data_IF_046166040029
#
_entry.id   IF_046166040029
#
_cell.length_a   1.000
_cell.length_b   1.000
_cell.length_c   1.000
_cell.angle_alpha   90.00
_cell.angle_beta   90.00
_cell.angle_gamma   90.00
#
_symmetry.space_group_name_H-M   'P 1'
#
loop_
_entity.id
_entity.type
_entity.pdbx_description
1 polymer ?
#
# COMPACT_ATOMS: atom_id res chain seq x y z
N UNK A 1 -16.51 19.20 -2.37
CA UNK A 1 -16.54 19.03 -0.52
C UNK A 1 -17.27 18.04 -0.26
N UNK A 2 -16.95 17.40 0.85
CA UNK A 2 -17.51 16.76 1.86
C UNK A 2 -17.62 17.40 3.12
N UNK A 3 -18.78 17.17 3.88
CA UNK A 3 -19.51 18.00 5.49
C UNK A 3 -19.74 16.87 6.37
N UNK A 4 -19.40 17.14 7.52
CA UNK A 4 -19.76 15.91 8.51
C UNK A 4 -20.47 17.42 9.49
N UNK A 5 -21.89 17.21 9.62
CA UNK A 5 -22.51 18.42 10.47
C UNK A 5 -22.08 18.13 11.90
N UNK A 6 -21.48 18.59 12.50
CA UNK A 6 -21.67 19.22 13.89
C UNK A 6 -20.76 18.33 14.53
N UNK A 7 -19.46 17.45 13.97
CA UNK A 7 -18.55 16.53 13.95
C UNK A 7 -17.14 16.57 14.71
N UNK A 8 -16.88 17.65 14.73
CA UNK A 8 -15.91 18.23 15.41
C UNK A 8 -16.13 18.13 17.09
N UNK A 9 -15.31 18.43 17.94
CA UNK A 9 -15.61 18.29 19.02
C UNK A 9 -15.92 19.09 19.73
N UNK A 10 -16.27 20.85 19.14
CA UNK A 10 -16.79 21.61 20.13
C UNK A 10 -18.02 21.84 18.98
N UNK A 11 -18.22 20.99 18.37
CA UNK A 11 -20.04 20.81 17.09
C UNK A 11 -19.61 22.06 16.31
N UNK A 12 -18.53 21.92 15.64
CA UNK A 12 -18.22 22.65 14.01
C UNK A 12 -18.84 21.21 13.34
N UNK A 13 -18.88 22.20 12.02
CA UNK A 13 -18.83 21.17 11.02
C UNK A 13 -17.42 21.09 10.59
N UNK A 14 -17.25 19.55 9.97
CA UNK A 14 -15.99 19.07 9.27
C UNK A 14 -16.07 19.36 7.61
N UNK A 15 -15.33 20.01 7.60
CA UNK A 15 -14.94 20.53 6.22
C UNK A 15 -14.02 19.72 5.12
N UNK A 16 -14.26 18.83 4.86
CA UNK A 16 -12.88 18.54 3.57
C UNK A 16 -13.24 18.42 2.17
N UNK A 17 -11.96 19.24 1.60
CA UNK A 17 -12.21 19.80 0.54
C UNK A 17 -11.94 18.35 -0.80
N UNK A 18 -12.44 18.45 -2.02
CA UNK A 18 -12.11 17.52 -2.56
C UNK A 18 -11.64 18.30 -4.14
N UNK A 19 -9.89 18.33 -4.26
CA UNK A 19 -10.00 18.76 -5.59
C UNK A 19 -9.67 17.81 -6.64
N UNK A 20 -9.65 17.63 -7.53
CA UNK A 20 -9.14 17.19 -8.41
C UNK A 20 -8.01 17.56 -9.61
N UNK A 21 -6.88 17.19 -10.10
CA UNK A 21 -6.13 17.19 -11.07
C UNK A 21 -6.70 17.91 -12.17
N UNK A 22 -6.03 18.17 -13.37
CA UNK A 22 -6.30 18.52 -14.70
C UNK A 22 -6.96 17.05 -15.29
N UNK A 23 -6.30 15.92 -14.97
CA UNK A 23 -6.97 14.79 -15.51
C UNK A 23 -8.04 14.20 -14.76
N UNK A 24 -8.64 14.57 -14.02
CA UNK A 24 -9.86 13.89 -12.92
C UNK A 24 -9.58 13.37 -11.90
N UNK A 25 -7.98 13.51 -11.77
CA UNK A 25 -7.56 12.33 -10.42
C UNK A 25 -8.06 13.52 -9.22
N UNK A 26 -7.88 11.97 -7.86
CA UNK A 26 -7.44 13.31 -7.14
C UNK A 26 -6.01 12.88 -6.49
N UNK A 27 -5.43 13.49 -6.37
CA UNK A 27 -3.81 13.51 -5.68
C UNK A 27 -3.98 13.75 -4.49
N UNK A 28 -4.86 14.77 -3.60
CA UNK A 28 -4.82 14.48 -2.31
C UNK A 28 -5.99 14.11 -1.87
N UNK A 29 -5.85 13.57 -0.51
CA UNK A 29 -6.83 13.59 0.66
C UNK A 29 -6.38 14.76 1.49
N UNK A 30 -7.15 15.48 1.67
CA UNK A 30 -7.38 16.56 2.79
C UNK A 30 -7.58 16.20 3.98
N UNK A 31 -6.82 16.78 5.58
CA UNK A 31 -7.41 16.76 6.73
C UNK A 31 -8.70 17.68 6.68
N UNK A 32 -9.53 17.18 7.57
CA UNK A 32 -11.08 18.23 7.70
C UNK A 32 -10.38 19.45 8.42
N UNK A 33 -11.16 20.73 8.06
CA UNK A 33 -11.49 21.99 8.27
C UNK A 33 -12.28 22.16 9.46
N UNK A 34 -12.18 22.20 10.87
CA UNK A 34 -13.57 22.71 11.44
C UNK A 34 -13.66 23.59 11.31
N UNK A 35 -15.21 24.50 11.10
CA UNK A 35 -16.26 25.62 10.83
C UNK A 35 -16.93 25.59 11.63
N UNK A 36 -16.78 26.67 12.81
CA UNK A 36 -18.18 26.59 13.26
C UNK A 36 -19.16 27.97 12.54
N UNK A 37 -20.51 27.43 13.40
CA UNK A 37 -21.86 27.93 12.10
C UNK A 37 -22.11 27.72 11.15
N UNK A 38 -21.26 26.85 10.69
CA UNK A 38 -21.64 26.83 9.27
C UNK A 38 -22.94 25.78 8.98
N UNK A 39 -23.36 25.22 9.61
CA UNK A 39 -25.14 24.36 9.68
C UNK A 39 -25.01 23.71 8.78
N UNK A 40 -24.38 23.06 8.10
CA UNK A 40 -24.14 22.18 6.75
C UNK A 40 -24.19 22.65 5.61
N UNK A 41 -23.89 24.11 5.75
CA UNK A 41 -23.75 25.08 4.53
C UNK A 41 -22.57 24.27 3.79
N UNK A 42 -23.30 24.56 2.19
CA UNK A 42 -21.59 24.73 1.20
C UNK A 42 -20.72 26.26 0.99
N UNK A 43 -19.19 25.38 1.72
CA UNK A 43 -18.60 26.24 2.33
C UNK A 43 -17.86 26.98 0.99
N UNK A 44 -18.31 28.55 0.96
CA UNK A 44 -18.42 28.80 -0.51
C UNK A 44 -16.87 29.95 -0.28
N UNK A 45 -15.88 30.38 0.57
CA UNK A 45 -14.86 30.97 0.47
C UNK A 45 -14.34 30.83 -0.57
N UNK A 46 -13.72 31.74 -1.08
CA UNK A 46 -13.22 31.38 -2.57
C UNK A 46 -11.56 30.93 -2.28
N UNK A 47 -10.77 30.93 -0.86
CA UNK A 47 -9.70 30.62 -0.98
C UNK A 47 -9.66 28.97 -0.92
N UNK A 48 -11.32 28.11 0.07
CA UNK A 48 -11.23 26.82 -0.39
C UNK A 48 -11.70 26.07 -1.59
N UNK A 49 -11.65 27.04 -2.78
CA UNK A 49 -12.29 26.24 -3.82
C UNK A 49 -10.90 26.60 -4.64
N UNK A 50 -9.61 27.02 -4.11
CA UNK A 50 -8.21 27.02 -4.60
C UNK A 50 -7.58 25.84 -3.90
N UNK A 51 -6.68 25.47 -4.90
CA UNK A 51 -5.77 24.52 -3.88
C UNK A 51 -4.95 25.05 -3.06
N UNK A 52 -4.21 26.67 -3.48
CA UNK A 52 -2.90 27.32 -2.66
C UNK A 52 -4.03 27.48 -1.22
N UNK A 53 -5.25 27.66 -1.73
CA UNK A 53 -6.08 28.84 -0.25
C UNK A 53 -6.80 27.56 0.50
N UNK A 54 -7.20 26.33 -0.23
CA UNK A 54 -7.40 25.05 0.49
C UNK A 54 -6.11 24.75 2.15
N UNK A 55 -4.89 24.87 1.24
CA UNK A 55 -4.09 24.46 1.73
C UNK A 55 -3.73 25.20 2.90
N UNK A 56 -3.67 26.73 2.65
CA UNK A 56 -3.69 27.68 3.71
C UNK A 56 -4.26 27.84 4.60
N UNK A 57 -5.30 27.61 4.81
CA UNK A 57 -6.48 27.40 5.53
C UNK A 57 -6.24 26.21 6.24
N UNK A 58 -5.91 25.16 6.55
CA UNK A 58 -6.23 23.99 6.74
C UNK A 58 -4.81 24.10 7.71
N UNK A 59 -3.50 24.43 7.05
CA UNK A 59 -2.54 24.78 7.45
C UNK A 59 -2.59 25.46 9.14
N UNK A 60 -3.38 26.91 8.67
CA UNK A 60 -3.31 27.34 9.76
C UNK A 60 -4.18 26.74 11.02
N UNK A 61 -4.75 26.17 10.52
CA UNK A 61 -5.94 25.56 11.43
C UNK A 61 -5.40 24.88 12.97
N UNK A 62 -4.37 24.03 11.46
CA UNK A 62 -3.88 22.71 12.14
C UNK A 62 -2.28 23.58 12.86
N UNK A 63 -1.44 24.83 12.44
CA UNK A 63 -0.60 24.56 13.26
C UNK A 63 -1.09 25.18 14.36
N UNK A 64 -2.18 25.98 14.33
CA UNK A 64 -2.78 26.96 15.72
C UNK A 64 -3.29 25.46 16.31
N UNK A 65 -3.76 24.44 16.09
CA UNK A 65 -4.44 23.52 16.92
C UNK A 65 -3.26 22.41 17.65
N UNK A 66 -2.30 22.38 16.91
CA UNK A 66 -1.02 21.41 17.19
C UNK A 66 0.33 22.02 17.06
N UNK A 67 0.42 22.84 17.43
CA UNK A 67 1.78 23.76 17.96
C UNK A 67 3.03 22.63 18.11
N UNK A 68 2.32 22.01 19.00
CA UNK A 68 3.66 20.68 19.84
C UNK A 68 4.06 19.65 18.50
N UNK A 69 3.64 19.40 17.79
CA UNK A 69 3.70 18.55 16.48
C UNK A 69 4.39 19.24 15.39
N UNK A 70 4.70 20.25 15.61
CA UNK A 70 5.77 20.95 14.68
C UNK A 70 7.38 21.33 15.24
N UNK A 71 8.13 21.38 14.00
CA UNK A 71 9.62 21.97 14.58
C UNK A 71 9.88 22.66 15.01
N UNK A 72 10.63 23.28 16.21
CA UNK A 72 10.76 24.61 16.77
C UNK A 72 11.17 25.14 15.47
N UNK A 73 10.85 27.17 15.57
CA UNK A 73 11.77 27.53 15.01
C UNK A 73 11.25 27.44 13.45
N UNK A 74 9.83 27.09 12.84
CA UNK A 74 9.66 26.74 11.74
C UNK A 74 9.14 28.04 11.43
N UNK A 75 9.98 28.19 9.88
CA UNK A 75 9.25 29.89 9.21
C UNK A 75 7.91 29.94 8.50
N UNK A 76 7.12 31.15 8.70
CA UNK A 76 6.40 31.15 8.50
C UNK A 76 6.45 31.29 6.81
N UNK A 77 4.97 30.28 6.25
CA UNK A 77 4.94 29.73 5.32
C UNK A 77 5.59 28.20 5.10
N UNK A 78 5.81 27.88 6.12
CA UNK A 78 6.10 26.18 5.82
C UNK A 78 5.01 25.56 5.25
N UNK A 79 5.43 24.74 5.11
CA UNK A 79 4.08 23.09 4.21
C UNK A 79 4.18 22.34 4.71
N UNK A 80 2.89 22.36 6.12
CA UNK A 80 2.61 21.10 7.32
C UNK A 80 2.22 20.22 6.25
N UNK A 81 1.92 20.16 5.41
CA UNK A 81 1.15 18.98 4.37
C UNK A 81 -0.43 18.11 5.51
N UNK A 82 -0.85 18.88 5.36
CA UNK A 82 -2.20 18.95 5.83
C UNK A 82 -3.53 17.71 4.77
N UNK A 83 -2.27 16.91 4.17
CA UNK A 83 -3.44 15.74 3.29
C UNK A 83 -2.48 14.95 3.16
N UNK A 84 -2.70 13.75 3.01
CA UNK A 84 -1.99 12.84 2.11
C UNK A 84 -1.64 12.83 0.71
N UNK A 85 -0.71 12.90 0.11
CA UNK A 85 -0.19 12.66 -1.39
C UNK A 85 -0.04 11.35 -2.10
N UNK A 86 -0.71 12.03 -3.37
CA UNK A 86 -0.30 10.81 -4.10
C UNK A 86 0.48 11.54 -5.45
N UNK A 87 1.59 10.64 -5.80
CA UNK A 87 1.95 10.66 -7.16
C UNK A 87 2.11 9.96 -7.56
N UNK A 88 1.74 10.05 -9.17
CA UNK A 88 1.39 9.02 -9.95
C UNK A 88 2.82 8.80 -10.77
N UNK A 89 2.87 7.06 -11.72
CA UNK A 89 3.46 6.97 -12.80
C UNK A 89 3.21 8.21 -13.56
N UNK A 90 4.53 8.03 -14.91
CA UNK A 90 4.06 8.99 -16.06
C UNK A 90 3.79 7.88 -17.16
N UNK A 91 2.64 7.51 -16.75
CA UNK A 91 2.34 6.28 -17.59
C UNK A 91 0.68 6.10 -17.69
N UNK A 92 0.13 5.95 -19.03
CA UNK A 92 -1.13 6.06 -19.19
C UNK A 92 -1.91 5.08 -17.70
N UNK A 93 -1.64 4.41 -17.27
CA UNK A 93 -1.95 3.26 -16.51
C UNK A 93 -2.45 4.01 -14.93
N UNK A 94 -1.91 5.25 -14.79
CA UNK A 94 -2.47 5.85 -13.71
C UNK A 94 -2.23 5.35 -12.39
N UNK A 95 -1.45 4.79 -12.43
CA UNK A 95 -0.97 4.44 -11.16
C UNK A 95 0.01 4.92 -10.32
N UNK A 96 -0.41 4.65 -8.86
CA UNK A 96 0.53 5.68 -7.75
C UNK A 96 2.08 4.64 -7.95
N UNK A 97 2.97 5.69 -7.80
CA UNK A 97 4.16 5.56 -7.59
C UNK A 97 4.79 6.09 -6.64
N UNK A 98 3.70 6.82 -5.76
CA UNK A 98 4.49 7.03 -4.39
C UNK A 98 3.22 8.19 -3.50
N UNK A 99 3.01 7.57 -2.47
CA UNK A 99 2.27 8.21 -1.24
C UNK A 99 2.81 8.90 0.00
N UNK A 100 2.86 9.89 0.15
CA UNK A 100 2.65 10.55 1.35
C UNK A 100 1.74 10.61 2.40
N UNK A 101 1.97 10.60 3.94
CA UNK A 101 1.06 10.85 4.84
C UNK A 101 1.08 12.38 5.15
N UNK A 102 -0.22 12.58 5.62
CA UNK A 102 -0.01 13.97 6.39
C UNK A 102 0.89 14.23 7.76
N UNK A 103 1.22 15.53 7.60
CA UNK A 103 2.48 15.87 8.72
C UNK A 103 3.46 16.36 7.98
N UNK A 104 4.26 17.17 8.36
CA UNK A 104 5.96 17.78 8.08
C UNK A 104 6.43 16.94 7.44
N UNK A 105 6.97 15.92 8.76
CA UNK A 105 7.94 15.08 8.25
C UNK A 105 7.67 14.14 7.32
N UNK A 106 6.14 14.07 6.41
CA UNK A 106 6.04 13.09 5.70
C UNK A 106 5.55 13.45 4.88
N UNK A 107 5.98 14.69 4.27
CA UNK A 107 5.57 15.21 3.07
C UNK A 107 6.25 14.71 1.91
N UNK A 108 5.93 14.58 0.62
CA UNK A 108 6.27 14.23 -0.65
C UNK A 108 7.89 15.07 -1.16
N UNK A 109 8.52 14.69 -0.80
CA UNK A 109 9.77 15.39 -1.70
C UNK A 109 10.09 14.86 -3.75
N UNK A 110 9.22 15.40 -4.15
CA UNK A 110 10.00 15.40 -5.49
C UNK A 110 10.91 15.10 -6.19
N UNK A 111 11.90 15.78 -5.66
CA UNK A 111 13.35 15.67 -6.02
C UNK A 111 14.19 14.88 -5.28
N UNK A 112 13.79 14.18 -4.27
CA UNK A 112 14.78 13.04 -3.36
C UNK A 112 13.74 11.91 -2.83
N UNK A 113 14.44 10.89 -2.54
CA UNK A 113 13.59 9.70 -1.98
C UNK A 113 14.58 9.58 -0.62
N UNK A 114 14.34 10.63 0.20
CA UNK A 114 14.61 10.63 1.51
C UNK A 114 13.75 10.99 2.28
N UNK A 115 12.43 10.99 1.40
CA UNK A 115 11.28 11.04 2.49
C UNK A 115 10.75 9.98 2.93
N UNK A 116 9.84 10.51 4.17
CA UNK A 116 8.76 9.33 4.81
C UNK A 116 7.91 8.49 3.71
N UNK A 117 7.71 8.93 2.55
CA UNK A 117 6.65 8.30 1.69
C UNK A 117 6.79 6.51 1.63
N UNK A 118 5.66 6.13 1.40
CA UNK A 118 5.21 4.51 0.81
C UNK A 118 5.79 5.11 -0.90
N UNK A 119 6.03 4.01 -1.34
CA UNK A 119 6.56 3.75 -2.12
C UNK A 119 6.67 2.87 -3.26
N UNK A 120 6.01 2.52 -4.44
CA UNK A 120 5.16 1.55 -5.19
C UNK A 120 6.42 1.14 -6.75
N UNK A 121 6.82 0.20 -6.92
CA UNK A 121 7.50 -0.34 -7.87
C UNK A 121 6.58 -1.21 -8.85
N UNK A 122 6.49 -1.29 -10.11
CA UNK A 122 5.80 -2.18 -11.03
C UNK A 122 6.39 -3.20 -11.89
N UNK A 123 6.61 -3.88 -12.01
CA UNK A 123 7.30 -4.54 -12.45
C UNK A 123 6.84 -6.19 -13.07
N UNK A 124 7.64 -7.33 -13.49
CA UNK A 124 7.59 -8.43 -14.04
C UNK A 124 8.51 -9.22 -12.99
N UNK A 125 7.88 -10.57 -12.43
CA UNK A 125 8.74 -11.28 -12.16
C UNK A 125 10.28 -12.03 -12.92
N UNK A 126 11.34 -11.96 -12.25
CA UNK A 126 12.86 -12.59 -12.80
C UNK A 126 13.40 -13.90 -12.16
N UNK A 127 14.34 -14.87 -12.89
CA UNK A 127 14.30 -16.23 -11.99
C UNK A 127 15.10 -15.50 -10.77
N UNK A 128 15.67 -14.05 -10.51
CA UNK A 128 16.50 -13.96 -9.60
C UNK A 128 15.58 -13.88 -7.91
N UNK A 129 14.16 -14.14 -8.42
CA UNK A 129 12.41 -13.49 -7.50
C UNK A 129 12.73 -15.14 -6.73
N UNK A 130 13.02 -16.22 -7.25
CA UNK A 130 13.12 -18.12 -6.63
C UNK A 130 11.57 -18.06 -6.33
N UNK A 131 10.49 -17.02 -6.87
CA UNK A 131 9.54 -17.77 -6.59
C UNK A 131 9.03 -19.11 -7.21
N UNK A 132 8.54 -19.97 -5.95
CA UNK A 132 8.18 -21.35 -5.70
C UNK A 132 6.87 -21.47 -6.79
N UNK A 133 7.28 -22.63 -7.53
CA UNK A 133 5.54 -22.71 -8.61
C UNK A 133 5.27 -24.35 -7.94
N UNK A 134 4.16 -23.69 -6.31
CA UNK A 134 2.89 -24.98 -6.22
C UNK A 134 1.97 -24.97 -7.25
N UNK A 135 1.49 -26.08 -7.48
CA UNK A 135 -0.13 -26.40 -8.16
C UNK A 135 -0.62 -27.80 -7.21
N UNK A 136 -1.79 -27.72 -7.45
CA UNK A 136 -2.88 -28.75 -7.00
C UNK A 136 -2.79 -29.66 -8.00
N UNK A 137 -3.10 -31.09 -7.30
CA UNK A 137 -3.91 -32.21 -8.01
C UNK A 137 -4.65 -32.43 -7.32
N UNK A 138 -5.63 -33.56 -7.89
CA UNK A 138 -6.62 -33.96 -7.30
C UNK A 138 -6.57 -35.60 -7.35
N UNK A 139 -6.67 -36.12 -6.34
CA UNK A 139 -6.55 -37.94 -6.34
C UNK A 139 -7.83 -38.45 -7.11
N UNK A 140 -7.37 -39.28 -8.09
CA UNK A 140 -8.50 -39.97 -8.56
C UNK A 140 -9.18 -39.06 -9.16
N UNK A 141 -8.83 -37.70 -9.47
CA UNK A 141 -10.05 -36.42 -10.47
C UNK A 141 -11.30 -35.86 -9.31
N UNK A 142 -11.08 -37.00 -8.01
CA UNK A 142 -11.88 -36.30 -6.44
C UNK A 142 -11.27 -34.89 -6.02
N UNK A 143 -12.24 -33.54 -6.46
CA UNK A 143 -12.29 -32.24 -5.80
C UNK A 143 -12.26 -32.07 -4.41
N UNK A 144 -12.68 -32.77 -3.88
CA UNK A 144 -12.82 -33.23 -2.19
C UNK A 144 -11.62 -33.40 -1.69
N UNK A 145 -10.24 -34.32 -2.73
CA UNK A 145 -9.01 -34.53 -2.21
C UNK A 145 -8.40 -34.11 -3.05
N UNK A 146 -7.92 -32.34 -2.70
CA UNK A 146 -6.48 -31.48 -3.57
C UNK A 146 -5.26 -32.20 -2.22
N UNK A 147 -4.35 -32.40 -3.70
CA UNK A 147 -2.92 -32.77 -2.96
C UNK A 147 -2.31 -31.65 -3.86
N UNK A 148 -1.01 -30.79 -2.72
CA UNK A 148 -0.18 -30.14 -3.24
C UNK A 148 0.63 -30.81 -4.16
N UNK A 149 0.80 -30.01 -4.94
CA UNK A 149 2.43 -30.30 -6.25
C UNK A 149 3.23 -29.85 -5.98
N UNK A 150 4.61 -29.73 -5.29
CA UNK A 150 5.46 -29.22 -5.10
C UNK A 150 6.77 -29.76 -5.77
N UNK A 151 7.87 -29.02 -5.81
CA UNK A 151 9.33 -29.82 -6.67
C UNK A 151 9.57 -29.13 -7.93
N UNK A 152 8.55 -28.28 -8.70
CA UNK A 152 8.18 -27.79 -9.79
C UNK A 152 9.10 -26.52 -10.47
N UNK A 153 10.32 -26.49 -9.38
CA UNK A 153 11.04 -25.53 -9.96
C UNK A 153 10.62 -24.12 -9.32
N UNK A 154 11.17 -23.31 -10.12
CA UNK A 154 10.68 -21.78 -9.91
C UNK A 154 9.71 -21.54 -10.69
N UNK A 155 8.77 -20.19 -10.92
CA UNK A 155 8.42 -19.80 -12.07
C UNK A 155 9.40 -18.61 -13.24
N UNK A 156 9.18 -19.03 -14.25
CA UNK A 156 10.36 -18.22 -15.11
C UNK A 156 10.05 -16.58 -15.41
N UNK A 157 11.15 -15.88 -16.04
CA UNK A 157 11.03 -14.89 -16.35
C UNK A 157 9.67 -14.39 -16.48
N UNK A 158 8.66 -13.18 -16.17
CA UNK A 158 7.62 -12.63 -16.94
C UNK A 158 7.07 -13.56 -16.95
N UNK A 159 6.46 -14.42 -15.90
CA UNK A 159 5.30 -15.19 -16.21
C UNK A 159 4.08 -14.53 -14.69
N UNK A 160 4.81 -13.66 -13.78
CA UNK A 160 4.15 -12.99 -12.78
C UNK A 160 4.54 -11.49 -12.89
N UNK A 161 2.86 -11.02 -12.46
CA UNK A 161 3.38 -9.66 -12.19
C UNK A 161 3.65 -9.09 -10.93
N UNK A 162 4.75 -8.55 -10.35
CA UNK A 162 5.27 -8.28 -9.37
C UNK A 162 5.28 -6.55 -8.67
N UNK A 163 4.66 -6.27 -7.49
CA UNK A 163 4.86 -5.25 -7.11
C UNK A 163 5.45 -4.94 -5.97
N UNK A 164 6.59 -3.96 -5.94
CA UNK A 164 7.42 -3.86 -4.73
C UNK A 164 6.71 -2.48 -3.91
N UNK A 165 6.36 -2.71 -2.40
CA UNK A 165 6.09 -1.57 -1.87
C UNK A 165 7.19 -1.52 -0.67
N UNK A 166 7.86 -0.55 -0.76
CA UNK A 166 8.78 0.33 0.54
C UNK A 166 7.72 0.94 1.20
N UNK A 167 7.75 0.75 2.34
CA UNK A 167 7.58 1.19 3.95
C UNK A 167 7.54 2.43 4.04
N UNK A 168 7.52 3.54 4.75
CA UNK A 168 7.97 4.55 5.45
C UNK A 168 9.08 4.86 5.98
N UNK A 169 9.82 3.84 6.11
CA UNK A 169 11.16 3.81 6.83
C UNK A 169 12.12 3.07 6.27
N UNK A 170 12.05 2.37 4.69
CA UNK A 170 12.78 2.63 3.96
C UNK A 170 13.57 3.75 3.24
N UNK A 171 14.99 3.36 3.26
CA UNK A 171 15.68 4.70 2.96
C UNK A 171 17.16 4.00 1.96
N UNK A 172 16.85 5.37 0.93
CA UNK A 172 18.02 4.83 -0.33
C UNK A 172 19.23 4.82 0.75
N UNK A 173 20.20 3.74 -0.09
CA UNK A 173 21.52 3.32 0.68
C UNK A 173 21.55 2.66 1.52
N UNK A 174 20.48 2.17 2.05
CA UNK A 174 20.39 1.26 3.51
C UNK A 174 21.64 0.16 3.44
N UNK A 175 22.38 -0.21 4.13
CA UNK A 175 22.63 -1.53 3.85
C UNK A 175 22.60 -2.97 3.15
N UNK A 176 21.08 -3.60 3.79
CA UNK A 176 20.31 -4.05 3.63
C UNK A 176 19.22 -3.52 2.60
N UNK A 177 19.42 -3.69 0.79
CA UNK A 177 18.59 -2.90 0.26
C UNK A 177 17.20 -3.47 0.58
N UNK A 178 16.75 -4.33 0.45
CA UNK A 178 15.19 -4.79 0.78
C UNK A 178 14.78 -4.72 2.06
N UNK A 179 15.33 -4.78 2.97
CA UNK A 179 14.54 -4.07 4.12
C UNK A 179 13.92 -3.18 4.28
N UNK A 180 12.16 -3.09 4.87
CA UNK A 180 11.29 -2.47 4.99
C UNK A 180 10.55 -2.28 3.50
N UNK A 181 10.71 -3.96 3.00
CA UNK A 181 10.03 -3.48 1.68
C UNK A 181 9.17 -5.37 1.44
N UNK A 182 7.73 -4.80 0.76
CA UNK A 182 7.24 -6.20 0.53
C UNK A 182 6.92 -6.28 -0.86
N UNK A 183 7.19 -7.67 -1.21
CA UNK A 183 6.76 -7.65 -2.75
C UNK A 183 5.91 -8.55 -2.79
N UNK A 184 4.69 -8.05 -3.59
CA UNK A 184 3.32 -9.27 -4.15
C UNK A 184 3.39 -9.65 -5.51
N UNK A 185 3.27 -10.72 -5.91
CA UNK A 185 3.45 -11.85 -7.03
C UNK A 185 2.28 -12.35 -7.19
N UNK A 186 1.36 -11.94 -8.51
CA UNK A 186 0.37 -12.45 -8.78
C UNK A 186 0.62 -12.88 -10.06
N UNK A 187 -0.52 -14.19 -10.85
CA UNK A 187 -0.26 -14.54 -11.67
C UNK A 187 -1.61 -13.87 -12.74
N UNK A 188 -1.29 -13.84 -14.14
CA UNK A 188 -2.31 -13.96 -15.20
C UNK A 188 -3.59 -13.21 -15.02
N UNK A 189 -4.47 -14.20 -14.13
CA UNK A 189 -5.31 -13.82 -13.52
C UNK A 189 -6.07 -13.02 -12.56
N UNK A 190 -4.63 -12.52 -12.16
CA UNK A 190 -4.29 -11.63 -10.96
C UNK A 190 -4.61 -11.94 -9.36
N UNK A 191 -4.55 -13.34 -9.10
CA UNK A 191 -4.43 -13.80 -8.35
C UNK A 191 -2.81 -13.71 -7.45
N UNK A 192 -3.17 -13.63 -6.04
CA UNK A 192 -1.58 -13.42 -5.42
C UNK A 192 -1.19 -14.33 -5.14
N UNK A 193 -0.03 -14.95 -5.74
CA UNK A 193 0.37 -16.31 -5.39
C UNK A 193 1.79 -16.47 -4.49
N UNK A 194 2.16 -15.08 -3.87
CA UNK A 194 3.20 -15.18 -2.97
C UNK A 194 3.16 -14.21 -2.42
N UNK A 195 2.56 -13.35 -1.37
CA UNK A 195 3.50 -12.44 -0.64
C UNK A 195 5.15 -12.35 -0.32
N UNK A 196 6.23 -11.93 -0.42
CA UNK A 196 7.27 -12.12 0.29
C UNK A 196 7.73 -10.21 1.06
N UNK A 197 7.85 -10.44 2.28
CA UNK A 197 8.30 -9.28 3.43
C UNK A 197 9.78 -9.54 4.23
N UNK A 198 10.70 -8.37 3.63
CA UNK A 198 12.14 -8.44 3.54
C UNK A 198 11.92 -7.74 5.43
N UNK A 199 12.72 -8.55 6.13
CA UNK A 199 12.78 -7.81 7.92
C UNK A 199 14.01 -8.79 7.81
N UNK A 200 15.38 -8.38 7.93
CA UNK A 200 16.52 -9.04 8.08
C UNK A 200 16.60 -10.57 7.54
N UNK A 201 15.97 -10.51 6.21
CA UNK A 201 15.77 -12.13 5.42
C UNK A 201 14.53 -11.53 4.82
N UNK A 202 14.39 -12.57 4.39
CA UNK A 202 13.07 -12.78 3.70
C UNK A 202 11.63 -13.65 4.26
N UNK A 203 10.76 -13.37 4.41
CA UNK A 203 9.59 -13.59 4.80
C UNK A 203 8.11 -14.26 3.88
N UNK A 204 8.52 -15.63 3.27
CA UNK A 204 7.46 -15.99 2.07
C UNK A 204 6.00 -16.88 2.88
N UNK A 205 4.82 -16.19 1.83
CA UNK A 205 3.44 -16.60 2.81
C UNK A 205 3.11 -17.25 0.74
N UNK A 206 3.14 -18.26 0.62
CA UNK A 206 2.37 -18.43 -0.67
C UNK A 206 1.06 -18.78 -0.92
N UNK A 207 0.38 -18.52 -1.51
CA UNK A 207 -1.27 -18.66 -2.01
C UNK A 207 -1.37 -19.41 -3.01
N UNK A 208 -1.81 -20.90 -2.90
CA UNK A 208 -2.01 -21.98 -3.99
C UNK A 208 -3.50 -22.45 -4.53
N UNK A 209 -3.60 -22.13 -5.65
CA UNK A 209 -4.60 -21.88 -6.21
C UNK A 209 -5.25 -23.63 -7.08
N UNK A 210 -6.32 -24.25 -6.87
CA UNK A 210 -6.53 -25.22 -7.81
C UNK A 210 -7.35 -24.99 -9.28
N UNK A 211 -6.78 -25.98 -10.03
CA UNK A 211 -7.44 -25.51 -11.82
C UNK A 211 -8.67 -24.75 -11.97
N UNK A 212 -9.90 -24.85 -10.83
CA UNK A 212 -10.83 -23.98 -11.19
C UNK A 212 -11.14 -22.52 -10.40
N UNK A 213 -9.97 -22.25 -9.77
CA UNK A 213 -9.43 -20.68 -9.07
C UNK A 213 -9.93 -20.64 -7.92
N UNK A 214 -10.44 -21.78 -6.86
CA UNK A 214 -10.43 -21.96 -5.57
C UNK A 214 -8.65 -21.92 -4.61
N UNK A 215 -8.88 -20.57 -3.83
CA UNK A 215 -7.55 -20.87 -2.91
C UNK A 215 -7.31 -21.91 -1.84
N UNK A 216 -6.64 -23.10 -2.42
CA UNK A 216 -6.48 -24.24 -1.80
C UNK A 216 -5.43 -24.59 -0.63
N UNK A 217 -4.11 -23.89 -0.63
CA UNK A 217 -3.51 -23.86 0.08
C UNK A 217 -2.71 -22.60 0.82
N UNK A 218 -2.54 -22.18 1.57
CA UNK A 218 -2.00 -21.19 1.98
C UNK A 218 -0.62 -21.70 2.99
N UNK A 219 0.93 -21.54 2.76
CA UNK A 219 1.94 -22.01 3.21
C UNK A 219 2.49 -20.79 3.90
N UNK A 220 2.51 -20.59 4.76
CA UNK A 220 3.26 -19.69 6.10
C UNK A 220 4.58 -19.69 5.92
N UNK A 221 5.47 -18.44 6.42
CA UNK A 221 6.68 -18.51 6.74
C UNK A 221 7.72 -19.72 6.86
N UNK A 222 6.82 -19.95 8.24
CA UNK A 222 7.41 -20.79 8.89
C UNK A 222 7.67 -22.08 8.22
N UNK A 223 6.95 -22.72 7.31
CA UNK A 223 7.10 -23.98 6.76
C UNK A 223 8.69 -23.98 6.02
N UNK A 224 9.67 -24.86 5.79
CA UNK A 224 10.44 -25.31 5.09
C UNK A 224 10.64 -25.24 4.25
N UNK A 225 10.72 -24.58 3.26
CA UNK A 225 10.71 -24.51 1.20
C UNK A 225 12.02 -24.98 0.73
N UNK A 226 13.12 -25.53 1.40
CA UNK A 226 14.20 -26.09 1.22
C UNK A 226 14.04 -27.09 -0.52
N UNK A 227 14.82 -26.95 -1.45
CA UNK A 227 13.75 -28.11 -2.66
C UNK A 227 13.07 -27.64 -2.99
N UNK A 228 12.45 -26.49 -2.72
CA UNK A 228 10.94 -26.36 -3.62
C UNK A 228 9.92 -27.25 -3.32
N UNK A 229 10.17 -27.97 -1.61
CA UNK A 229 9.52 -29.12 -0.76
C UNK A 229 8.65 -28.48 -0.31
N UNK A 230 7.76 -29.29 0.41
CA UNK A 230 7.00 -29.05 1.50
C UNK A 230 6.72 -30.35 2.49
N UNK A 231 7.40 -30.98 3.56
CA UNK A 231 7.21 -32.15 4.25
C UNK A 231 5.34 -32.14 4.24
N UNK A 232 4.74 -33.50 4.59
CA UNK A 232 3.53 -33.80 4.71
C UNK A 232 3.22 -33.45 6.02
N UNK A 233 4.33 -33.87 7.18
CA UNK A 233 4.57 -33.00 8.61
C UNK A 233 3.96 -31.72 8.46
N UNK A 234 4.85 -30.81 7.91
CA UNK A 234 4.67 -29.08 7.81
C UNK A 234 3.63 -29.23 7.02
N UNK A 235 2.72 -29.70 6.04
CA UNK A 235 1.62 -29.49 5.40
C UNK A 235 0.63 -29.74 6.10
N UNK A 236 0.70 -30.54 7.11
CA UNK A 236 -0.88 -31.02 8.09
C UNK A 236 -1.31 -30.13 9.57
N UNK A 237 0.50 -29.80 9.56
CA UNK A 237 0.67 -29.18 11.27
C UNK A 237 0.40 -26.95 11.06
N UNK A 238 1.20 -26.87 9.80
CA UNK A 238 1.68 -25.32 9.89
C UNK A 238 0.50 -24.60 8.63
N UNK A 239 0.06 -25.44 7.36
CA UNK A 239 -0.30 -25.19 6.29
C UNK A 239 -1.96 -24.90 6.42
N UNK A 240 -2.70 -23.82 6.01
CA UNK A 240 -4.23 -23.89 5.99
C UNK A 240 -4.02 -24.35 4.94
N UNK A 241 -5.65 -25.42 4.51
CA UNK A 241 -6.15 -26.62 3.27
C UNK A 241 -7.40 -26.09 3.33
N UNK A 242 -7.90 -25.56 2.53
CA UNK A 242 -9.34 -25.72 2.15
C UNK A 242 -9.59 -26.71 0.85
N UNK A 243 -10.78 -27.80 1.61
CA UNK A 243 -11.83 -28.42 0.54
C UNK A 243 -12.91 -27.95 0.03
N UNK A 244 -13.50 -27.80 -1.47
CA UNK A 244 -14.64 -27.45 -2.00
C UNK A 244 -15.65 -28.47 -2.06
#
# INVERSE_FOLDING_TARGET
>A
QSISIRAGGNREDLVTPILYDPLGRQPKDYLPLPVANNFGAFNNNTTINQEAGVISQIENYYQSKFPDDLPQGLLPGAQLNPYSEKRFERSPLNRVFEQAAPGYDWKLLATSDTDHTIKFDYQTNSPQDYVIRFTVAFTNNNTSQPSLVDQQGYYPANQLYKTVTKDENWQPGQANVNNHTTEEFKDKLGRVVLKRTFNDGWLDTYYVYDDFGNLTYVIPPKVDKTNNDVSPTELDQLCYQYKY
#
